data_IF_756317796091
#
_entry.id   IF_756317796091
#
_cell.length_a   1.000
_cell.length_b   1.000
_cell.length_c   1.000
_cell.angle_alpha   90.00
_cell.angle_beta   90.00
_cell.angle_gamma   90.00
#
_symmetry.space_group_name_H-M   'P 1'
#
loop_
_entity.id
_entity.type
_entity.pdbx_description
1 polymer ?
#
# COMPACT_ATOMS: atom_id res chain seq x y z
N UNK A 1 47.02 -5.22 32.12
CA UNK A 1 46.21 -4.77 31.74
C UNK A 1 45.65 -4.89 30.32
N UNK A 2 44.73 -5.73 30.06
CA UNK A 2 44.54 -6.14 28.25
C UNK A 2 43.46 -5.55 27.75
N UNK A 3 43.54 -4.60 26.67
CA UNK A 3 42.70 -4.36 26.50
C UNK A 3 42.07 -5.44 25.53
N UNK A 4 40.07 -6.17 26.24
CA UNK A 4 39.57 -6.71 25.38
C UNK A 4 39.26 -6.35 23.90
N UNK A 5 39.42 -6.79 22.68
CA UNK A 5 38.99 -6.06 21.76
C UNK A 5 37.92 -6.53 21.27
N UNK A 6 36.53 -6.08 21.31
CA UNK A 6 35.46 -6.60 20.68
C UNK A 6 35.85 -6.53 19.43
N UNK A 7 35.19 -7.53 18.55
CA UNK A 7 35.50 -7.55 17.06
C UNK A 7 34.09 -7.34 16.34
N UNK A 8 34.36 -5.94 15.43
CA UNK A 8 33.22 -5.59 14.97
C UNK A 8 32.38 -6.79 14.23
N UNK A 9 30.97 -6.79 14.06
CA UNK A 9 30.12 -7.37 13.22
C UNK A 9 30.27 -7.08 12.10
N UNK A 10 30.94 -8.70 11.69
CA UNK A 10 30.75 -8.78 10.10
C UNK A 10 29.52 -8.50 9.46
N UNK A 11 29.81 -7.70 8.36
CA UNK A 11 29.04 -7.38 7.48
C UNK A 11 28.50 -8.35 6.36
N UNK A 12 27.72 -8.93 6.03
CA UNK A 12 27.76 -9.79 4.65
C UNK A 12 28.34 -8.65 3.47
N UNK A 13 29.27 -9.94 2.52
CA UNK A 13 29.30 -9.47 1.29
C UNK A 13 28.24 -8.49 0.80
N UNK A 14 28.82 -7.19 0.06
CA UNK A 14 28.11 -6.70 -0.47
C UNK A 14 27.43 -7.60 -1.73
N UNK A 15 26.65 -7.73 -2.36
CA UNK A 15 26.19 -8.20 -3.69
C UNK A 15 26.32 -7.64 -4.82
N UNK A 16 26.92 -8.68 -5.93
CA UNK A 16 27.97 -8.32 -7.00
C UNK A 16 26.60 -7.74 -7.91
N UNK A 17 27.09 -6.16 -7.73
CA UNK A 17 26.96 -5.21 -8.56
C UNK A 17 26.27 -4.10 -8.01
N UNK A 18 27.23 -2.91 -7.77
CA UNK A 18 27.54 -2.02 -7.33
C UNK A 18 25.95 -1.26 -7.36
N UNK A 19 25.66 -1.35 -6.04
CA UNK A 19 24.13 -0.29 -5.35
C UNK A 19 24.76 1.15 -6.26
N UNK A 20 23.93 1.42 -7.24
CA UNK A 20 24.08 3.03 -6.79
C UNK A 20 23.16 4.04 -6.19
N UNK A 21 24.30 5.20 -5.80
CA UNK A 21 23.41 5.46 -4.57
C UNK A 21 21.79 6.08 -4.38
N UNK A 22 21.64 6.02 -5.52
CA UNK A 22 19.90 6.24 -6.50
C UNK A 22 19.14 5.40 -5.68
N UNK A 23 19.62 4.20 -5.74
CA UNK A 23 18.16 3.06 -5.88
C UNK A 23 18.37 2.64 -4.19
N UNK A 24 19.54 3.20 -3.27
CA UNK A 24 18.88 3.03 -1.45
C UNK A 24 17.92 4.18 -1.15
N UNK A 25 17.34 5.11 -2.20
CA UNK A 25 16.64 6.11 -1.58
C UNK A 25 15.22 5.36 -2.45
N UNK A 26 15.49 4.32 -3.71
CA UNK A 26 13.98 4.56 -4.18
C UNK A 26 13.91 2.76 -4.39
N UNK A 27 12.92 2.19 -3.23
CA UNK A 27 12.86 0.56 -3.36
C UNK A 27 11.97 0.36 -4.54
N UNK A 28 11.14 1.10 -4.95
CA UNK A 28 10.66 0.65 -6.25
C UNK A 28 11.38 0.34 -7.53
N UNK A 29 12.65 0.56 -7.71
CA UNK A 29 13.81 0.22 -8.36
C UNK A 29 14.37 -1.14 -8.05
N UNK A 30 14.03 -1.80 -6.81
CA UNK A 30 15.02 -2.72 -6.21
C UNK A 30 14.14 -4.16 -6.96
N UNK A 31 14.67 -5.02 -7.39
CA UNK A 31 14.15 -6.42 -7.57
C UNK A 31 13.92 -7.23 -6.61
N UNK A 32 12.50 -7.90 -6.43
CA UNK A 32 12.15 -8.83 -5.31
C UNK A 32 12.97 -9.82 -4.45
N UNK A 33 13.99 -9.80 -5.80
CA UNK A 33 15.46 -11.04 -4.78
C UNK A 33 16.20 -9.97 -3.66
N UNK A 34 16.43 -8.36 -5.00
CA UNK A 34 17.27 -7.78 -3.54
C UNK A 34 16.69 -7.08 -2.83
N UNK A 35 15.53 -7.01 -2.59
CA UNK A 35 14.48 -6.28 -2.02
C UNK A 35 14.54 -7.64 -0.69
N UNK A 36 14.29 -8.66 -1.03
CA UNK A 36 14.32 -9.73 0.09
C UNK A 36 16.11 -9.68 1.01
N UNK A 37 17.14 -9.52 -0.30
CA UNK A 37 18.14 -9.54 0.27
C UNK A 37 18.56 -8.77 1.96
N UNK A 38 18.66 -7.21 1.05
CA UNK A 38 18.47 -6.11 2.08
C UNK A 38 17.87 -6.18 2.92
N UNK A 39 16.88 -6.73 2.91
CA UNK A 39 15.58 -6.18 4.13
C UNK A 39 15.84 -7.24 5.54
N UNK A 40 17.15 -6.58 6.30
CA UNK A 40 17.54 -6.74 7.40
C UNK A 40 16.75 -5.82 9.01
N UNK A 41 16.30 -5.13 8.35
CA UNK A 41 15.56 -4.24 9.63
C UNK A 41 13.92 -4.26 9.88
N UNK A 42 13.31 -3.82 10.75
CA UNK A 42 11.71 -4.31 10.91
C UNK A 42 11.08 -5.64 10.37
N UNK A 43 12.15 -6.67 10.83
CA UNK A 43 11.39 -7.76 10.68
C UNK A 43 9.88 -8.28 11.81
N UNK A 44 10.01 -7.56 12.96
CA UNK A 44 8.95 -7.61 13.71
C UNK A 44 7.86 -6.49 12.89
N UNK A 45 7.82 -5.77 12.71
CA UNK A 45 6.24 -4.98 12.15
C UNK A 45 6.18 -5.93 10.91
N UNK A 46 7.26 -6.39 9.91
CA UNK A 46 6.68 -6.91 9.11
C UNK A 46 6.01 -8.67 9.42
N UNK A 47 6.46 -8.91 10.81
CA UNK A 47 5.76 -10.15 10.93
C UNK A 47 4.41 -10.17 11.55
N UNK A 48 4.34 -8.46 12.83
CA UNK A 48 3.13 -8.29 12.62
C UNK A 48 1.97 -7.88 11.86
N UNK A 49 2.28 -6.81 11.10
CA UNK A 49 1.47 -6.51 9.65
C UNK A 49 0.95 -8.21 9.00
N UNK A 50 1.79 -9.14 8.77
CA UNK A 50 1.44 -10.19 8.45
C UNK A 50 0.48 -11.53 8.81
N UNK A 51 0.82 -11.58 10.00
CA UNK A 51 -0.02 -11.71 11.27
C UNK A 51 -1.19 -11.08 11.36
N UNK A 52 -1.38 -9.79 10.98
CA UNK A 52 -2.89 -9.30 11.20
C UNK A 52 -3.80 -9.73 10.16
N UNK A 53 -2.93 -9.63 8.28
CA UNK A 53 -3.79 -10.10 7.68
C UNK A 53 -3.65 -11.64 7.75
N UNK A 54 -3.25 -12.75 8.44
CA UNK A 54 -3.63 -14.05 8.49
C UNK A 54 -4.68 -13.97 9.32
N UNK A 55 -4.77 -13.31 10.12
CA UNK A 55 -5.87 -13.63 11.29
C UNK A 55 -6.92 -12.59 11.26
N UNK A 56 -7.15 -11.98 10.07
CA UNK A 56 -8.23 -11.19 9.94
C UNK A 56 -9.32 -12.02 8.87
N UNK A 57 -11.31 -12.49 9.95
CA UNK A 57 -12.12 -12.93 9.12
C UNK A 57 -12.24 -12.36 8.08
N UNK A 58 -13.02 -13.69 7.15
CA UNK A 58 -13.56 -13.47 6.01
C UNK A 58 -14.84 -12.67 6.32
N UNK A 59 -15.19 -11.26 5.58
CA UNK A 59 -15.89 -10.42 5.77
C UNK A 59 -16.61 -9.09 7.20
N UNK A 60 -15.23 -9.45 7.47
CA UNK A 60 -14.76 -7.90 8.87
C UNK A 60 -14.09 -7.14 8.04
N UNK A 61 -14.46 -5.82 8.77
CA UNK A 61 -13.54 -5.02 8.54
C UNK A 61 -12.09 -4.81 9.18
N UNK A 62 -11.29 -4.81 8.75
CA UNK A 62 -9.62 -5.11 9.32
C UNK A 62 -9.69 -3.76 9.83
N UNK A 63 -8.81 -3.30 10.82
CA UNK A 63 -8.29 -2.22 11.76
C UNK A 63 -6.70 -1.72 10.38
N UNK A 64 -7.10 -0.66 9.70
CA UNK A 64 -5.94 0.14 8.90
C UNK A 64 -4.73 0.10 9.77
N UNK A 65 -3.82 0.55 9.10
CA UNK A 65 -2.89 1.11 9.50
C UNK A 65 -1.61 1.92 9.15
N UNK A 66 -1.00 2.76 9.58
CA UNK A 66 -0.24 3.67 9.63
C UNK A 66 1.38 3.61 9.87
N UNK A 67 2.01 3.68 9.45
CA UNK A 67 3.73 3.74 9.60
C UNK A 67 3.97 5.37 9.35
N UNK A 68 4.10 5.08 10.78
CA UNK A 68 4.73 6.80 10.79
C UNK A 68 6.25 6.97 11.13
N UNK A 69 6.95 8.15 10.85
CA UNK A 69 8.16 8.14 10.49
C UNK A 69 8.76 8.60 9.44
N UNK A 70 9.94 9.45 10.21
CA UNK A 70 11.02 10.07 8.89
C UNK A 70 11.03 9.78 8.14
N UNK A 71 11.51 10.59 6.60
CA UNK A 71 11.91 9.96 5.44
C UNK A 71 13.38 9.27 5.51
N UNK A 72 13.60 8.14 4.42
CA UNK A 72 14.63 7.02 4.62
C UNK A 72 14.61 6.48 6.02
N UNK A 73 13.71 6.28 6.81
CA UNK A 73 13.17 5.31 7.82
C UNK A 73 12.48 4.08 7.39
N UNK A 74 12.31 3.62 6.14
CA UNK A 74 12.25 2.63 5.22
C UNK A 74 10.14 2.02 5.09
N UNK A 75 9.64 2.78 5.32
CA UNK A 75 8.30 2.53 5.49
C UNK A 75 7.97 2.06 4.09
N UNK A 76 8.02 2.54 2.97
CA UNK A 76 8.05 2.30 1.00
C UNK A 76 8.83 1.21 1.10
N UNK A 77 10.13 0.47 2.11
CA UNK A 77 10.45 -0.59 1.92
C UNK A 77 9.86 -1.68 2.65
N UNK A 78 9.26 -1.51 3.84
CA UNK A 78 8.04 -2.52 4.48
C UNK A 78 7.26 -3.09 4.26
N UNK A 79 6.34 -1.51 3.24
CA UNK A 79 5.22 -1.86 2.45
C UNK A 79 5.59 -3.01 1.18
N UNK A 80 6.63 -2.56 0.21
CA UNK A 80 6.84 -3.50 -0.90
C UNK A 80 7.64 -5.10 -0.04
N UNK A 81 8.22 -5.20 1.01
CA UNK A 81 8.42 -6.53 1.81
C UNK A 81 7.26 -7.32 1.96
N UNK A 82 5.85 -6.58 2.37
CA UNK A 82 4.55 -6.84 3.23
C UNK A 82 3.94 -7.48 1.48
N UNK A 83 3.90 -6.61 0.63
CA UNK A 83 3.51 -7.06 -0.50
C UNK A 83 3.80 -8.18 -1.04
N UNK A 84 5.16 -8.24 -1.07
CA UNK A 84 6.07 -10.07 -1.74
C UNK A 84 6.14 -10.67 -0.17
N UNK A 85 5.93 -10.69 1.20
CA UNK A 85 5.54 -11.46 1.64
C UNK A 85 3.65 -12.11 1.47
N UNK A 86 3.43 -11.40 1.34
CA UNK A 86 1.77 -11.95 0.88
C UNK A 86 1.37 -12.33 -0.49
N UNK A 87 2.30 -12.28 -1.58
CA UNK A 87 2.58 -12.65 -3.10
C UNK A 87 3.30 -14.08 -2.87
N UNK A 88 4.35 -14.39 -1.99
CA UNK A 88 5.52 -15.37 -1.66
C UNK A 88 4.53 -16.26 -0.68
N UNK A 89 3.38 -15.77 -0.36
CA UNK A 89 2.94 -16.96 1.02
C UNK A 89 1.23 -17.41 0.09
N UNK A 90 1.33 -18.42 0.03
CA UNK A 90 0.16 -19.16 -0.67
C UNK A 90 -1.21 -19.26 -0.08
N UNK A 91 -1.32 -18.85 1.31
CA UNK A 91 -2.72 -19.07 2.01
C UNK A 91 -2.75 -17.59 1.91
N UNK A 92 -1.86 -16.75 2.10
CA UNK A 92 -2.07 -15.12 1.93
C UNK A 92 -2.68 -14.60 0.43
N UNK A 93 -1.90 -14.87 -0.40
CA UNK A 93 -2.00 -14.89 -1.89
C UNK A 93 -3.31 -14.91 -2.47
N UNK A 94 -3.96 -16.46 -1.61
CA UNK A 94 -5.43 -16.54 -2.17
C UNK A 94 -6.46 -15.60 -1.45
N UNK A 95 -6.39 -14.79 -0.56
CA UNK A 95 -7.34 -14.13 0.00
C UNK A 95 -6.65 -12.34 0.02
N UNK A 96 -5.42 -12.15 -0.11
CA UNK A 96 -5.40 -10.82 -0.38
C UNK A 96 -4.54 -10.32 -2.12
N UNK A 97 -4.93 -9.69 -2.55
CA UNK A 97 -4.12 -8.82 -3.45
C UNK A 97 -3.26 -7.55 -3.12
N UNK A 98 -2.19 -7.70 -3.36
CA UNK A 98 -1.36 -5.90 -2.74
C UNK A 98 -1.42 -5.10 -4.12
N UNK A 99 -1.90 -4.22 -3.51
CA UNK A 99 -2.20 -3.14 -4.47
C UNK A 99 -0.98 -1.99 -4.35
N UNK A 100 0.51 -2.01 -5.16
CA UNK A 100 1.39 -0.83 -5.18
C UNK A 100 0.81 0.12 -5.72
N UNK A 101 0.74 1.24 -4.49
CA UNK A 101 0.27 2.58 -5.25
C UNK A 101 1.95 3.03 -5.52
N UNK A 102 1.92 3.87 -6.78
CA UNK A 102 3.11 5.14 -7.23
C UNK A 102 3.21 5.62 -5.81
N UNK A 103 4.40 6.39 -5.75
CA UNK A 103 5.43 7.35 -4.73
C UNK A 103 4.44 8.28 -4.53
N UNK A 104 4.15 8.86 -6.28
CA UNK A 104 3.93 10.30 -6.35
C UNK A 104 2.35 10.16 -6.38
N UNK A 105 1.66 10.59 -5.25
CA UNK A 105 0.27 10.77 -5.02
C UNK A 105 0.38 12.04 -5.04
N UNK A 106 0.80 13.15 -5.33
CA UNK A 106 1.10 14.57 -5.58
C UNK A 106 -0.24 15.12 -6.90
N UNK A 107 -1.06 14.42 -7.77
CA UNK A 107 -1.83 14.68 -8.07
C UNK A 107 -3.58 14.23 -7.85
N UNK A 108 -3.47 13.53 -6.82
CA UNK A 108 -5.06 12.99 -6.06
C UNK A 108 -5.50 14.18 -5.42
N UNK A 109 -6.42 14.95 -5.80
CA UNK A 109 -7.18 15.69 -4.83
C UNK A 109 -8.21 15.64 -4.82
N UNK A 110 -8.92 14.71 -5.24
CA UNK A 110 -10.79 14.44 -5.14
C UNK A 110 -10.22 12.80 -5.24
N UNK A 111 -11.53 11.88 -4.57
CA UNK A 111 -12.06 10.59 -4.56
C UNK A 111 -11.58 10.07 -5.83
N UNK A 112 -12.35 10.47 -6.77
CA UNK A 112 -12.63 9.79 -7.70
C UNK A 112 -11.31 9.52 -8.20
N UNK A 113 -10.43 10.59 -7.81
CA UNK A 113 -8.87 10.49 -8.62
C UNK A 113 -7.94 9.16 -8.05
N UNK A 114 -8.53 9.34 -6.44
CA UNK A 114 -8.04 7.80 -5.42
C UNK A 114 -8.58 6.65 -6.22
N UNK A 115 -9.69 6.21 -6.81
CA UNK A 115 -10.15 5.05 -6.70
C UNK A 115 -9.24 4.92 -8.13
N UNK A 116 -9.64 6.16 -9.16
CA UNK A 116 -8.57 5.48 -10.32
C UNK A 116 -7.61 5.14 -10.37
N UNK A 117 -6.89 5.74 -9.03
CA UNK A 117 -5.22 4.67 -9.31
C UNK A 117 -5.34 3.83 -8.29
N UNK A 118 -6.30 3.29 -7.69
CA UNK A 118 -6.36 2.01 -7.21
C UNK A 118 -6.67 0.51 -7.98
N UNK A 119 -8.54 1.59 -9.16
CA UNK A 119 -7.85 0.58 -10.64
C UNK A 119 -6.52 0.33 -11.34
N UNK A 120 -5.74 1.68 -11.67
CA UNK A 120 -4.63 1.17 -12.18
C UNK A 120 -3.69 0.49 -11.36
N UNK A 121 -3.79 0.69 -10.05
CA UNK A 121 -2.73 -0.12 -9.11
C UNK A 121 -3.48 -1.59 -9.31
N UNK A 122 -4.24 -1.76 -9.57
CA UNK A 122 -5.11 -3.54 -9.57
C UNK A 122 -4.58 -3.79 -11.30
N UNK A 123 -5.04 -3.15 -12.07
CA UNK A 123 -4.31 -3.25 -13.53
C UNK A 123 -2.75 -3.49 -13.24
N UNK A 124 -2.17 -2.81 -12.92
CA UNK A 124 -0.45 -3.23 -12.12
C UNK A 124 -0.33 -4.65 -11.51
N UNK A 125 -0.99 -4.96 -10.60
CA UNK A 125 -1.20 -5.84 -9.70
C UNK A 125 -1.38 -7.40 -10.66
N UNK A 126 -2.64 -6.72 -11.61
CA UNK A 126 -2.78 -8.07 -11.93
C UNK A 126 -1.79 -8.75 -13.69
N UNK A 127 -1.42 -7.62 -14.08
CA UNK A 127 0.12 -7.85 -14.73
C UNK A 127 1.29 -8.56 -14.47
N UNK A 128 1.54 -7.67 -13.43
CA UNK A 128 2.64 -8.26 -12.18
C UNK A 128 2.43 -9.90 -12.01
N UNK A 129 1.26 -10.62 -11.39
CA UNK A 129 1.03 -11.93 -11.75
C UNK A 129 0.80 -12.76 -12.99
N UNK A 130 0.75 -12.15 -14.06
CA UNK A 130 0.49 -13.21 -15.04
C UNK A 130 -0.79 -13.52 -15.72
N UNK A 131 -1.58 -12.27 -14.93
CA UNK A 131 -2.93 -12.54 -15.34
C UNK A 131 -3.43 -12.42 -17.02
N UNK A 132 -3.98 -12.76 -17.81
CA UNK A 132 -4.69 -12.96 -18.92
C UNK A 132 -4.58 -11.12 -19.71
N UNK A 133 -4.35 -11.03 -20.71
CA UNK A 133 -4.37 -9.66 -20.98
C UNK A 133 -5.78 -9.38 -21.32
N UNK A 134 -6.77 -10.28 -21.45
CA UNK A 134 -8.38 -9.46 -21.38
C UNK A 134 -8.75 -9.51 -19.84
N UNK A 135 -8.39 -9.98 -18.86
CA UNK A 135 -8.43 -9.55 -17.59
C UNK A 135 -7.56 -7.98 -16.98
N UNK A 136 -6.68 -7.59 -16.99
CA UNK A 136 -6.21 -6.20 -17.30
C UNK A 136 -7.18 -5.69 -18.13
N UNK A 137 -7.25 -5.65 -19.88
CA UNK A 137 -7.76 -4.82 -20.97
C UNK A 137 -9.45 -4.49 -19.83
N UNK A 138 -10.10 -5.28 -19.58
CA UNK A 138 -11.42 -5.34 -18.47
C UNK A 138 -11.21 -4.06 -17.66
N UNK A 139 -10.15 -3.39 -16.86
CA UNK A 139 -9.70 -3.02 -15.79
C UNK A 139 -9.91 -1.44 -16.41
N UNK A 140 -8.38 -1.40 -17.32
CA UNK A 140 -8.80 -0.42 -18.47
C UNK A 140 -9.98 0.23 -19.23
N UNK A 141 -10.85 -0.30 -19.37
CA UNK A 141 -12.17 -0.52 -19.88
C UNK A 141 -13.17 0.16 -19.22
N UNK A 142 -12.81 -0.24 -17.74
CA UNK A 142 -13.89 0.24 -16.99
C UNK A 142 -13.27 1.56 -16.48
N UNK A 143 -11.68 1.44 -16.09
CA UNK A 143 -10.95 2.66 -15.61
C UNK A 143 -11.84 4.18 -16.46
N UNK A 144 -11.50 3.80 -17.99
CA UNK A 144 -12.18 4.52 -19.39
C UNK A 144 -13.30 4.90 -19.06
N UNK A 145 -14.53 3.84 -18.60
CA UNK A 145 -15.82 4.45 -18.69
C UNK A 145 -16.22 5.07 -17.54
N UNK A 146 -15.65 4.80 -16.18
CA UNK A 146 -15.92 5.53 -15.19
C UNK A 146 -15.21 6.88 -14.95
N UNK A 147 -14.31 6.69 -16.17
CA UNK A 147 -13.93 8.90 -16.55
C UNK A 147 -14.67 9.48 -17.20
N UNK A 148 -15.65 8.71 -17.95
CA UNK A 148 -16.61 10.12 -18.63
C UNK A 148 -17.84 9.93 -18.07
N UNK A 149 -17.70 9.33 -17.10
CA UNK A 149 -19.14 10.00 -16.11
C UNK A 149 -18.87 11.11 -15.36
N UNK A 150 -20.10 11.89 -14.82
CA UNK A 150 -20.05 13.02 -14.74
C UNK A 150 -19.17 12.96 -12.87
N UNK A 151 -18.67 13.76 -12.83
CA UNK A 151 -17.62 13.52 -11.60
C UNK A 151 -18.32 13.59 -10.53
N UNK A 152 -19.27 13.66 -10.24
CA UNK A 152 -19.83 13.94 -8.60
C UNK A 152 -20.65 11.98 -8.88
N UNK A 153 -20.63 11.23 -9.62
CA UNK A 153 -20.79 9.83 -9.72
C UNK A 153 -19.76 9.25 -9.84
N UNK A 154 -18.57 9.67 -10.37
CA UNK A 154 -17.28 8.65 -10.43
C UNK A 154 -16.57 7.75 -9.29
N UNK A 155 -16.60 8.29 -7.99
CA UNK A 155 -16.07 7.80 -7.04
C UNK A 155 -16.82 6.81 -6.51
N UNK A 156 -18.45 6.89 -6.43
CA UNK A 156 -18.86 5.52 -6.00
C UNK A 156 -19.17 4.83 -7.08
N UNK A 157 -18.80 5.10 -8.58
CA UNK A 157 -19.36 4.03 -9.31
C UNK A 157 -17.82 2.97 -9.48
N UNK A 158 -16.70 3.90 -9.48
CA UNK A 158 -15.23 3.24 -9.01
C UNK A 158 -15.28 2.28 -7.85
N UNK A 159 -15.83 2.89 -6.63
CA UNK A 159 -15.82 1.55 -5.34
C UNK A 159 -16.82 0.71 -5.53
N UNK A 160 -17.90 0.26 -6.74
CA UNK A 160 -18.99 -0.42 -6.78
C UNK A 160 -18.19 -1.36 -8.01
N UNK A 161 -17.47 -1.18 -8.75
CA UNK A 161 -16.64 -1.71 -9.69
C UNK A 161 -15.58 -2.12 -8.98
N UNK A 162 -14.80 -1.96 -8.12
CA UNK A 162 -13.89 -2.59 -7.12
C UNK A 162 -14.57 -3.79 -6.53
N UNK A 163 -15.75 -3.45 -5.71
CA UNK A 163 -16.56 -4.49 -4.62
C UNK A 163 -16.64 -5.62 -5.63
N UNK A 164 -17.13 -5.14 -7.09
CA UNK A 164 -17.52 -6.48 -8.35
C UNK A 164 -16.22 -7.42 -8.47
N UNK A 165 -14.93 -6.39 -8.68
CA UNK A 165 -14.00 -7.04 -9.30
C UNK A 165 -13.20 -8.60 -7.70
N UNK A 166 -13.25 -7.19 -6.45
CA UNK A 166 -12.76 -8.14 -5.44
C UNK A 166 -13.61 -9.53 -5.32
N UNK A 167 -15.19 -9.42 -5.09
CA UNK A 167 -15.77 -10.28 -4.92
C UNK A 167 -15.83 -11.85 -6.31
N UNK A 168 -15.65 -11.17 -7.45
CA UNK A 168 -15.42 -12.21 -8.19
C UNK A 168 -13.85 -12.86 -8.20
N UNK A 169 -13.18 -12.63 -7.95
CA UNK A 169 -11.83 -13.19 -7.50
C UNK A 169 -11.99 -13.49 -6.67
N UNK A 170 -12.58 -13.44 -5.49
CA UNK A 170 -12.31 -14.21 -3.92
C UNK A 170 -11.77 -13.30 -3.45
N UNK A 171 -11.19 -12.42 -3.33
CA UNK A 171 -9.74 -11.22 -3.41
C UNK A 171 -10.24 -9.98 -2.70
N UNK A 172 -9.76 -9.86 -1.61
CA UNK A 172 -9.53 -8.72 -0.44
C UNK A 172 -8.10 -7.44 -1.56
N UNK A 173 -8.48 -6.88 -1.23
CA UNK A 173 -7.25 -5.73 -1.83
C UNK A 173 -6.97 -4.97 -0.49
N UNK A 174 -5.39 -5.22 -0.88
CA UNK A 174 -4.53 -4.78 0.39
C UNK A 174 -3.53 -3.14 -0.03
N UNK A 175 -4.36 -2.21 0.11
CA UNK A 175 -3.60 -0.88 -0.35
C UNK A 175 -2.58 -0.42 0.28
N UNK A 176 -1.32 -0.18 -0.43
CA UNK A 176 -0.57 0.12 0.26
C UNK A 176 0.02 1.56 -0.37
N UNK A 177 -0.55 2.41 0.43
CA UNK A 177 -0.38 3.77 -0.20
C UNK A 177 0.79 4.98 0.83
N UNK A 178 2.04 4.86 -0.16
CA UNK A 178 2.69 5.35 0.95
C UNK A 178 2.60 7.12 0.73
N UNK A 179 2.94 8.18 1.13
CA UNK A 179 2.71 9.31 1.50
C UNK A 179 1.30 10.02 1.86
N UNK A 180 0.69 8.82 2.84
CA UNK A 180 -0.85 9.07 3.03
C UNK A 180 -1.19 10.80 3.85
N UNK A 181 0.05 11.36 4.38
CA UNK A 181 -0.45 12.46 4.95
C UNK A 181 -0.06 13.52 3.65
N UNK A 182 0.20 13.21 2.79
CA UNK A 182 -0.05 14.33 1.60
C UNK A 182 -0.81 14.06 0.56
N UNK A 183 -1.60 12.70 0.29
CA UNK A 183 -2.75 12.81 0.05
C UNK A 183 -3.95 13.13 0.74
N UNK A 184 -4.14 13.01 2.08
CA UNK A 184 -4.97 13.58 2.83
C UNK A 184 -4.68 14.86 2.85
N UNK A 185 -4.12 15.77 2.94
CA UNK A 185 -3.82 17.01 2.90
C UNK A 185 -4.41 17.35 1.34
N UNK A 186 -4.50 16.68 0.46
CA UNK A 186 -4.53 17.23 -0.88
C UNK A 186 -6.52 17.25 -1.51
N UNK A 187 -7.00 15.71 -0.85
CA UNK A 187 -8.53 15.99 -0.57
C UNK A 187 -9.15 16.28 0.38
N UNK A 188 -10.58 17.10 0.09
CA UNK A 188 -11.03 18.20 1.10
C UNK A 188 -11.66 17.49 1.98
N UNK A 189 -12.51 18.02 3.17
CA UNK A 189 -12.85 17.43 4.08
C UNK A 189 -13.83 16.47 3.98
N UNK A 190 -14.69 17.19 3.25
CA UNK A 190 -16.06 16.48 2.84
C UNK A 190 -15.62 14.44 2.48
N UNK A 191 -14.84 14.92 1.63
CA UNK A 191 -14.49 13.70 0.83
C UNK A 191 -13.21 12.43 1.75
N UNK A 192 -12.79 13.13 2.86
CA UNK A 192 -11.95 12.85 3.91
C UNK A 192 -12.57 11.47 4.74
N UNK A 193 -13.90 12.31 4.90
CA UNK A 193 -15.21 11.56 5.65
C UNK A 193 -15.60 10.62 4.88
N UNK A 194 -15.95 11.01 3.43
CA UNK A 194 -16.50 9.70 2.33
C UNK A 194 -15.47 8.94 2.80
N UNK A 195 -14.34 9.10 2.46
CA UNK A 195 -13.49 7.91 2.29
C UNK A 195 -12.98 6.81 4.17
N UNK A 196 -13.19 7.82 4.69
CA UNK A 196 -13.56 7.09 6.70
C UNK A 196 -14.70 5.87 6.13
N UNK A 197 -15.66 6.65 5.82
CA UNK A 197 -16.72 6.07 5.75
C UNK A 197 -16.62 4.28 4.94
N UNK A 198 -16.61 4.75 4.04
CA UNK A 198 -15.91 3.66 2.54
C UNK A 198 -14.90 2.61 3.53
N UNK A 199 -13.73 2.58 4.24
CA UNK A 199 -12.74 2.28 4.89
C UNK A 199 -13.44 1.27 5.81
N UNK A 200 -14.54 2.15 7.01
CA UNK A 200 -15.37 1.50 8.07
C UNK A 200 -16.06 0.46 7.77
N UNK A 201 -16.26 0.25 6.49
CA UNK A 201 -17.13 -0.65 6.09
C UNK A 201 -17.30 -1.47 4.79
N UNK A 202 -15.83 -1.48 4.28
CA UNK A 202 -15.56 -1.82 2.87
C UNK A 202 -14.74 -2.98 3.87
N UNK A 203 -15.33 -4.47 3.90
CA UNK A 203 -13.88 -5.47 4.35
C UNK A 203 -13.46 -5.96 3.25
N UNK A 204 -13.45 -6.08 2.44
CA UNK A 204 -13.02 -5.81 0.68
C UNK A 204 -11.51 -5.24 0.80
N UNK A 205 -11.34 -3.81 1.53
CA UNK A 205 -10.07 -3.12 1.60
C UNK A 205 -9.94 -3.17 3.02
N UNK A 206 -8.29 -3.10 2.80
CA UNK A 206 -7.18 -3.06 4.36
C UNK A 206 -6.19 -1.67 3.64
N UNK A 207 -5.79 -0.85 4.43
CA UNK A 207 -4.96 0.12 4.05
C UNK A 207 -4.13 -0.05 4.80
N UNK A 208 -2.66 0.34 4.47
CA UNK A 208 -1.20 0.01 5.31
C UNK A 208 -0.87 1.09 4.17
N UNK A 209 -0.68 2.17 5.63
CA UNK A 209 -0.32 3.56 4.80
C UNK A 209 1.25 3.79 5.06
N UNK A 210 1.93 4.76 4.42
CA UNK A 210 3.33 5.24 5.00
C UNK A 210 2.99 6.61 5.11
N UNK A 211 3.43 7.37 6.30
CA UNK A 211 3.23 8.62 6.63
C UNK A 211 4.45 9.07 7.30
N UNK A 212 5.04 10.90 6.95
CA UNK A 212 5.89 11.15 7.71
C UNK A 212 5.69 11.82 8.73
N UNK A 213 4.53 12.19 9.37
CA UNK A 213 4.09 12.33 10.56
C UNK A 213 2.69 11.82 11.37
N UNK A 214 2.88 11.80 12.38
CA UNK A 214 1.29 11.17 13.12
C UNK A 214 0.28 12.41 12.67
N UNK A 215 -1.05 11.73 12.10
CA UNK A 215 -1.77 12.19 11.53
C UNK A 215 -2.49 13.67 12.72
N UNK A 216 -2.26 13.37 13.91
CA UNK A 216 -3.13 14.01 14.88
C UNK A 216 -1.76 15.01 15.33
N UNK A 217 -0.70 15.27 14.73
CA UNK A 217 0.61 16.25 14.85
C UNK A 217 0.36 17.59 14.31
N UNK A 218 -0.78 17.08 12.72
CA UNK A 218 -0.74 18.43 11.85
C UNK A 218 -2.76 18.75 12.00
N UNK A 219 -2.70 19.81 12.51
CA UNK A 219 -3.44 20.48 12.47
C UNK A 219 -4.41 21.19 11.42
N UNK A 220 -3.70 20.70 10.17
CA UNK A 220 -4.26 20.77 8.60
C UNK A 220 -5.04 19.55 8.10
N UNK A 221 -5.01 18.34 8.96
CA UNK A 221 -5.62 17.21 8.73
C UNK A 221 -7.52 17.40 9.55
N UNK A 222 -8.14 17.56 8.62
CA UNK A 222 -9.52 17.28 9.18
C UNK A 222 -9.26 15.61 10.45
N UNK A 223 -10.38 16.42 11.42
CA UNK A 223 -10.74 15.36 12.26
C UNK A 223 -11.01 13.73 11.59
N UNK A 224 -11.67 13.56 10.60
CA UNK A 224 -11.94 12.47 9.89
C UNK A 224 -11.03 11.40 10.23
N UNK A 225 -9.91 11.71 9.89
CA UNK A 225 -8.58 10.39 10.65
C UNK A 225 -7.85 10.39 11.78
N UNK A 226 -8.36 11.21 12.48
CA UNK A 226 -8.30 11.16 13.97
C UNK A 226 -8.88 9.84 14.31
N UNK A 227 -7.40 8.83 15.31
CA UNK A 227 -7.75 7.34 16.04
C UNK A 227 -8.27 6.69 14.99
N UNK A 228 -7.87 6.83 13.80
CA UNK A 228 -8.98 6.22 12.41
C UNK A 228 -7.86 4.70 12.59
N UNK A 229 -6.31 5.17 12.38
CA UNK A 229 -5.46 4.18 11.95
C UNK A 229 -4.64 3.77 13.16
N UNK A 230 -4.22 2.60 13.03
CA UNK A 230 -3.28 1.90 14.16
C UNK A 230 -1.96 1.98 13.98
#
# INVERSE_FOLDING_TARGET
>A
MSESTIPAPAYPPAPPGGFSAISKYNPHLWTSEQLRAIFVARQRELAELTQTLRHLPTGTVGQHCLLVGARGMGKSTLMQRLALAVEDDASLSAIWLPLRFPEEQYTVHTLAQFWANVLDSLADALERHGQPAEAIAAIDATATRLAALPPAEQAEAALQALRHISQTRGQRLLLLVDNTDLLLHNIGPQEQWTLRQVLQSEPQLLWVGGSYQSLEANSQYHDAFLDFFR
#
